data_IF_372476842482
#
_entry.id   IF_372476842482
#
_cell.length_a   1.000
_cell.length_b   1.000
_cell.length_c   1.000
_cell.angle_alpha   90.00
_cell.angle_beta   90.00
_cell.angle_gamma   90.00
#
_symmetry.space_group_name_H-M   'P 1'
#
loop_
_entity.id
_entity.type
_entity.pdbx_description
1 polymer ?
#
# COMPACT_ATOMS: atom_id res chain seq x y z
N UNK A 1 1.66 -5.74 38.56
CA UNK A 1 1.20 -6.84 37.65
C UNK A 1 2.31 -6.53 35.92
N UNK A 2 2.62 -7.74 35.56
CA UNK A 2 3.44 -8.01 34.50
C UNK A 2 3.17 -7.27 33.50
N UNK A 3 4.48 -5.99 33.32
CA UNK A 3 4.06 -5.44 31.94
C UNK A 3 3.59 -5.46 30.96
N UNK A 4 4.40 -6.74 30.67
CA UNK A 4 4.00 -7.75 29.39
C UNK A 4 2.58 -8.49 29.26
N UNK A 5 2.02 -8.53 30.20
CA UNK A 5 0.11 -9.38 30.41
C UNK A 5 -0.48 -7.82 30.44
N UNK A 6 0.06 -7.07 30.75
CA UNK A 6 -0.77 -5.51 30.35
C UNK A 6 -0.86 -4.93 28.88
N UNK A 7 0.55 -5.33 28.64
CA UNK A 7 0.95 -5.33 27.12
C UNK A 7 -0.20 -5.68 25.73
N UNK A 8 0.12 -7.52 26.65
CA UNK A 8 -0.89 -8.10 25.77
C UNK A 8 -2.38 -8.22 25.23
N UNK A 9 -3.08 -8.22 26.82
CA UNK A 9 -4.33 -7.40 26.75
C UNK A 9 -4.30 -6.27 26.18
N UNK A 10 -3.67 -4.81 26.12
CA UNK A 10 -4.01 -3.90 25.68
C UNK A 10 -4.18 -4.28 23.69
N UNK A 11 -3.33 -4.56 23.60
CA UNK A 11 -2.74 -4.84 21.69
C UNK A 11 -3.78 -5.90 21.74
N UNK A 12 -4.72 -7.28 22.29
CA UNK A 12 -5.28 -7.79 22.12
C UNK A 12 -6.86 -7.38 21.75
N UNK A 13 -6.61 -6.71 22.83
CA UNK A 13 -7.97 -5.43 22.67
C UNK A 13 -8.37 -4.71 21.61
N UNK A 14 -6.95 -3.99 21.22
CA UNK A 14 -7.62 -3.36 20.08
C UNK A 14 -7.15 -4.15 18.72
N UNK A 15 -6.94 -5.47 18.72
CA UNK A 15 -7.06 -5.79 17.79
C UNK A 15 -8.20 -6.61 17.29
N UNK A 16 -8.99 -6.74 18.62
CA UNK A 16 -10.43 -7.20 18.39
C UNK A 16 -11.58 -6.03 17.69
N UNK A 17 -11.01 -4.65 18.15
CA UNK A 17 -11.59 -3.58 17.80
C UNK A 17 -12.00 -3.10 16.66
N UNK A 18 -10.40 -3.73 15.86
CA UNK A 18 -9.88 -2.94 15.01
C UNK A 18 -10.57 -4.08 13.87
N UNK A 19 -10.69 -5.29 14.12
CA UNK A 19 -11.47 -6.34 12.86
C UNK A 19 -12.83 -5.93 13.17
N UNK A 20 -13.64 -5.50 14.40
CA UNK A 20 -14.75 -5.41 14.42
C UNK A 20 -15.08 -4.16 13.90
N UNK A 21 -14.53 -3.16 14.31
CA UNK A 21 -14.82 -1.94 13.16
C UNK A 21 -14.66 -1.66 11.53
N UNK A 22 -13.77 -2.99 11.66
CA UNK A 22 -13.42 -3.05 9.91
C UNK A 22 -14.18 -4.06 9.26
N UNK A 23 -15.02 -5.03 10.12
CA UNK A 23 -15.71 -6.29 9.71
C UNK A 23 -17.12 -5.63 8.92
N UNK A 24 -17.42 -4.15 8.46
CA UNK A 24 -18.22 -3.73 7.40
C UNK A 24 -17.81 -4.15 6.16
N UNK A 25 -18.07 -5.13 5.64
CA UNK A 25 -17.70 -5.09 4.06
C UNK A 25 -18.79 -3.88 3.49
N UNK A 26 -17.37 -3.17 2.46
CA UNK A 26 -18.10 -2.15 1.59
C UNK A 26 -18.15 -3.22 -0.07
N UNK A 27 -19.23 -2.33 -0.40
CA UNK A 27 -19.51 -3.14 -1.81
C UNK A 27 -18.62 -1.87 -2.61
N UNK A 28 -17.64 -2.42 -4.03
CA UNK A 28 -17.42 -1.87 -4.70
C UNK A 28 -18.12 -2.50 -5.97
N UNK A 29 -18.88 -0.96 -6.70
CA UNK A 29 -18.67 -1.42 -8.39
C UNK A 29 -17.97 -0.63 -9.35
N UNK A 30 -16.99 -1.27 -9.98
CA UNK A 30 -16.30 -0.73 -11.06
C UNK A 30 -16.44 -1.24 -12.37
N UNK A 31 -16.80 -0.44 -13.01
CA UNK A 31 -17.44 -0.89 -14.53
C UNK A 31 -18.41 -1.83 -14.64
N UNK A 32 -18.52 -2.83 -15.07
CA UNK A 32 -19.12 -4.42 -15.09
C UNK A 32 -19.24 -5.49 -13.58
N UNK A 33 -18.42 -5.06 -12.91
CA UNK A 33 -18.02 -5.75 -12.06
C UNK A 33 -18.03 -4.94 -10.53
N UNK A 34 -18.87 -6.04 -9.27
CA UNK A 34 -19.11 -5.64 -8.26
C UNK A 34 -18.36 -6.58 -7.48
N UNK A 35 -17.74 -5.90 -6.03
CA UNK A 35 -17.67 -6.85 -5.30
C UNK A 35 -17.33 -6.44 -3.79
N UNK A 36 -17.48 -7.30 -2.48
CA UNK A 36 -17.48 -7.10 -1.79
C UNK A 36 -16.42 -7.25 -0.14
N UNK A 37 -16.11 -6.26 -0.18
CA UNK A 37 -14.33 -6.37 0.36
C UNK A 37 -14.83 -5.88 2.12
N UNK A 38 -13.83 -5.47 2.66
CA UNK A 38 -13.87 -5.55 4.02
C UNK A 38 -13.06 -3.90 3.73
N UNK A 39 -13.90 -3.06 4.42
CA UNK A 39 -13.05 -1.06 4.39
C UNK A 39 -11.51 -1.84 4.19
N UNK A 40 -10.86 -2.28 5.54
CA UNK A 40 -9.95 -2.07 5.84
C UNK A 40 -8.79 -2.96 4.93
N UNK A 41 -9.34 -3.95 4.20
CA UNK A 41 -8.84 -4.20 3.25
C UNK A 41 -8.49 -3.77 1.80
N UNK A 42 -9.62 -2.84 1.34
CA UNK A 42 -9.82 -1.64 -0.13
C UNK A 42 -8.43 -0.62 0.35
N UNK A 43 -8.65 -0.05 1.79
CA UNK A 43 -7.70 0.55 2.24
C UNK A 43 -6.06 0.55 1.98
N UNK A 44 -5.68 -0.74 2.66
CA UNK A 44 -4.54 -1.53 2.54
C UNK A 44 -4.22 -1.73 1.07
N UNK A 45 -4.64 -2.22 0.52
CA UNK A 45 -4.61 -2.48 -1.28
C UNK A 45 -4.49 -1.21 -1.66
N UNK A 46 -5.57 -0.46 -1.93
CA UNK A 46 -5.79 0.77 -2.51
C UNK A 46 -3.87 1.55 -2.02
N UNK A 47 -3.66 2.09 -0.78
CA UNK A 47 -1.98 2.24 -0.43
C UNK A 47 -1.06 1.58 -0.81
N UNK A 48 -0.77 -0.07 -0.92
CA UNK A 48 0.06 -0.64 -1.38
C UNK A 48 0.54 -0.71 -2.91
N UNK A 49 -0.54 -0.72 -3.83
CA UNK A 49 -0.98 -0.46 -5.30
C UNK A 49 -0.20 0.77 -5.65
N UNK A 50 -0.67 1.85 -4.93
CA UNK A 50 0.16 3.30 -4.96
C UNK A 50 1.33 3.51 -4.67
N UNK A 51 1.92 3.09 -3.70
CA UNK A 51 3.17 2.48 -3.13
C UNK A 51 3.99 1.80 -4.25
N UNK A 52 3.56 0.46 -4.96
CA UNK A 52 4.16 -0.17 -5.90
C UNK A 52 4.05 0.71 -7.11
N UNK A 53 3.37 1.09 -7.59
CA UNK A 53 2.96 1.91 -8.86
C UNK A 53 4.34 3.04 -8.94
N UNK A 54 4.08 3.84 -7.54
CA UNK A 54 4.73 4.96 -7.84
C UNK A 54 6.35 4.62 -7.63
N UNK A 55 6.51 3.95 -7.14
CA UNK A 55 7.70 3.02 -6.87
C UNK A 55 8.51 2.78 -8.08
N UNK A 56 7.99 1.88 -8.92
CA UNK A 56 7.94 1.33 -10.39
C UNK A 56 8.46 2.57 -11.34
N UNK A 57 7.50 3.49 -11.15
CA UNK A 57 7.24 5.06 -11.90
C UNK A 57 8.55 5.53 -11.80
N UNK A 58 9.19 5.78 -10.51
CA UNK A 58 10.01 6.82 -10.12
C UNK A 58 11.43 5.48 -10.89
N UNK A 59 11.33 4.31 -10.77
CA UNK A 59 12.92 3.97 -11.19
C UNK A 59 12.70 3.59 -12.81
N UNK A 60 11.47 3.67 -13.42
CA UNK A 60 11.24 3.90 -14.52
C UNK A 60 11.82 4.91 -15.18
N UNK A 61 11.37 6.36 -14.90
CA UNK A 61 11.85 7.83 -15.24
C UNK A 61 12.96 7.95 -14.83
N UNK A 62 13.84 7.43 -13.57
CA UNK A 62 15.26 7.84 -13.19
C UNK A 62 15.57 7.01 -14.47
N UNK A 63 15.51 5.40 -14.70
CA UNK A 63 16.31 4.91 -15.52
C UNK A 63 16.39 5.57 -17.04
N UNK A 64 15.16 6.61 -17.43
CA UNK A 64 15.30 6.76 -18.43
C UNK A 64 15.88 8.26 -18.65
N UNK A 65 16.58 8.93 -17.67
CA UNK A 65 16.88 9.76 -17.19
C UNK A 65 18.71 9.67 -17.04
N UNK A 66 19.22 8.24 -17.26
CA UNK A 66 20.29 8.14 -16.92
C UNK A 66 20.78 7.98 -18.48
N UNK A 67 19.98 7.20 -19.19
CA UNK A 67 20.14 6.29 -20.27
C UNK A 67 20.09 7.90 -21.32
N UNK A 68 19.47 8.70 -21.10
CA UNK A 68 19.48 10.00 -21.96
C UNK A 68 20.97 10.67 -21.64
N UNK A 69 21.72 10.84 -20.33
CA UNK A 69 22.84 11.63 -19.80
C UNK A 69 24.24 10.49 -20.42
N UNK A 70 24.00 9.32 -20.41
CA UNK A 70 24.93 8.81 -21.10
C UNK A 70 25.09 8.42 -22.73
N UNK A 71 23.85 9.35 -23.36
CA UNK A 71 24.08 9.33 -24.75
C UNK A 71 24.41 10.60 -24.86
N UNK A 72 24.45 11.57 -24.31
CA UNK A 72 25.29 12.77 -24.34
C UNK A 72 26.64 12.85 -24.40
N UNK A 73 27.51 12.37 -23.41
CA UNK A 73 28.38 12.45 -22.70
C UNK A 73 29.42 11.20 -24.03
N UNK A 74 28.74 10.62 -24.71
CA UNK A 74 29.36 9.99 -25.88
C UNK A 74 28.99 10.79 -27.03
N UNK A 75 28.77 11.54 -27.23
CA UNK A 75 29.09 12.78 -28.84
C UNK A 75 29.58 13.78 -28.50
N UNK A 76 30.25 14.18 -27.74
CA UNK A 76 31.33 15.50 -26.74
C UNK A 76 32.86 14.51 -27.17
N UNK A 77 32.86 12.72 -27.29
CA UNK A 77 34.29 12.99 -27.96
C UNK A 77 34.19 11.96 -29.08
#
# INVERSE_FOLDING_TARGET
>A
MNFKLVLLLILSTLAVFFVAQNAAAVEINFLFWSASISSALLIFFTLLLGLLVGWYLNEYLRYRKYKGRAVYSRSEF
#
